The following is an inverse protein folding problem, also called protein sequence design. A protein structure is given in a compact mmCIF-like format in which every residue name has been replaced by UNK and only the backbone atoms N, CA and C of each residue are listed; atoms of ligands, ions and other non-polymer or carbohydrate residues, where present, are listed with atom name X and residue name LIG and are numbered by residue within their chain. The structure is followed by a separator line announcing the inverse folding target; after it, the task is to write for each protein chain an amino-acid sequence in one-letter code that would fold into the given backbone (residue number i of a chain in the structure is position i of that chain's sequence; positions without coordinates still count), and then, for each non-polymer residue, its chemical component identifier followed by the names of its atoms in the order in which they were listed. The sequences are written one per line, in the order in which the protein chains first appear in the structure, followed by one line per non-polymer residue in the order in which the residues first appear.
data_IF_476281434282
#
_entry.id   IF_476281434282
#
_cell.length_a   1.000
_cell.length_b   1.000
_cell.length_c   1.000
_cell.angle_alpha   90.00
_cell.angle_beta   90.00
_cell.angle_gamma   90.00
#
_symmetry.space_group_name_H-M   'P 1'
#
loop_
_entity.id
_entity.type
_entity.pdbx_description
1 polymer ?
#
# COMPACT_ATOMS: atom_id res chain seq x y z
N UNK A 1 -33.87 12.03 -22.87
CA UNK A 1 -32.91 10.79 -23.79
C UNK A 1 -31.76 10.63 -23.30
N UNK A 2 -31.16 11.74 -22.65
CA UNK A 2 -29.15 11.52 -22.49
C UNK A 2 -29.39 10.73 -20.75
N UNK A 3 -30.16 11.06 -19.74
CA UNK A 3 -30.76 10.56 -18.89
C UNK A 3 -30.81 9.35 -18.38
N UNK A 4 -31.60 8.63 -19.74
CA UNK A 4 -31.95 6.79 -20.45
C UNK A 4 -30.72 6.42 -20.72
N UNK A 5 -29.50 6.96 -21.55
CA UNK A 5 -29.10 6.35 -22.26
C UNK A 5 -27.98 6.06 -21.00
N UNK A 6 -27.77 7.26 -20.04
CA UNK A 6 -26.89 6.50 -18.74
C UNK A 6 -27.13 5.63 -18.10
N UNK A 7 -28.18 5.52 -17.72
CA UNK A 7 -28.74 4.23 -16.38
C UNK A 7 -28.88 3.12 -17.51
N UNK A 8 -28.70 2.96 -18.90
CA UNK A 8 -28.73 1.70 -19.68
C UNK A 8 -27.23 1.33 -19.93
N UNK A 9 -26.35 2.40 -20.07
CA UNK A 9 -25.27 1.50 -20.25
C UNK A 9 -24.78 1.25 -18.92
N UNK A 10 -24.71 1.69 -17.48
CA UNK A 10 -24.38 1.65 -16.09
C UNK A 10 -25.00 -0.08 -16.21
N UNK A 11 -26.39 0.05 -16.42
CA UNK A 11 -27.39 -1.50 -16.30
C UNK A 11 -26.30 -2.69 -16.94
N UNK A 12 -25.76 -2.31 -18.23
CA UNK A 12 -25.08 -3.24 -18.96
C UNK A 12 -23.52 -3.31 -18.84
N UNK A 13 -23.26 -2.30 -18.03
CA UNK A 13 -21.81 -2.37 -17.49
C UNK A 13 -21.63 -3.38 -16.17
N UNK A 14 -22.92 -3.43 -14.98
CA UNK A 14 -22.90 -4.04 -14.28
C UNK A 14 -23.38 -5.51 -14.23
N UNK A 15 -24.31 -5.51 -15.41
CA UNK A 15 -24.23 -6.97 -16.09
C UNK A 15 -23.10 -7.58 -16.97
N UNK A 16 -22.36 -7.23 -17.36
CA UNK A 16 -21.14 -7.50 -18.16
C UNK A 16 -20.20 -7.84 -16.63
N UNK A 17 -20.28 -6.93 -15.80
CA UNK A 17 -19.07 -7.51 -14.72
C UNK A 17 -19.36 -8.72 -13.89
N UNK A 18 -20.92 -8.62 -13.77
CA UNK A 18 -21.66 -10.19 -12.99
C UNK A 18 -21.49 -11.20 -13.64
N UNK A 19 -21.56 -11.49 -15.57
CA UNK A 19 -21.18 -12.15 -16.09
C UNK A 19 -19.45 -12.52 -15.92
N UNK A 20 -18.78 -11.04 -15.86
CA UNK A 20 -17.59 -11.64 -16.01
C UNK A 20 -16.91 -12.41 -14.77
N UNK A 21 -17.72 -11.92 -13.63
CA UNK A 21 -16.96 -12.70 -12.46
C UNK A 21 -17.75 -13.55 -12.16
N UNK A 22 -18.74 -14.50 -12.72
CA UNK A 22 -19.91 -15.08 -12.83
C UNK A 22 -18.75 -16.56 -13.64
N UNK A 23 -18.26 -16.14 -14.54
CA UNK A 23 -17.76 -16.89 -15.58
C UNK A 23 -15.85 -17.54 -14.84
N UNK A 24 -15.40 -17.08 -13.83
CA UNK A 24 -14.18 -17.36 -13.25
C UNK A 24 -14.55 -17.66 -11.46
N UNK A 25 -16.03 -18.01 -11.51
CA UNK A 25 -16.80 -18.70 -9.78
C UNK A 25 -16.05 -19.80 -9.79
N UNK A 26 -15.41 -20.50 -10.96
CA UNK A 26 -15.10 -22.22 -10.46
C UNK A 26 -14.08 -22.38 -10.05
N UNK A 27 -12.65 -21.51 -10.45
CA UNK A 27 -11.35 -21.39 -10.12
C UNK A 27 -11.08 -21.05 -8.71
N UNK A 28 -10.55 -21.54 -7.78
CA UNK A 28 -9.99 -21.11 -6.42
C UNK A 28 -8.59 -19.43 -7.15
N UNK A 29 -8.93 -18.61 -6.57
CA UNK A 29 -7.77 -17.16 -6.80
C UNK A 29 -6.39 -17.36 -6.52
N UNK A 30 -5.63 -17.20 -7.48
CA UNK A 30 -4.12 -17.34 -7.85
C UNK A 30 -3.51 -16.23 -7.27
N UNK A 31 -2.30 -15.78 -6.75
CA UNK A 31 -1.72 -14.82 -6.02
C UNK A 31 -1.34 -14.65 -7.72
N UNK A 32 -1.13 -12.96 -8.54
CA UNK A 32 -0.39 -12.45 -9.38
C UNK A 32 0.72 -11.61 -9.20
N UNK A 33 2.32 -11.85 -9.91
CA UNK A 33 3.01 -11.21 -9.72
C UNK A 33 3.54 -10.00 -10.63
N UNK A 34 4.77 -9.42 -10.97
CA UNK A 34 4.97 -8.93 -12.14
C UNK A 34 4.23 -7.12 -11.49
N UNK A 35 4.39 -6.35 -10.85
CA UNK A 35 4.43 -5.29 -9.96
C UNK A 35 5.50 -4.58 -10.08
N UNK A 36 5.92 -3.72 -9.58
CA UNK A 36 7.12 -2.79 -9.39
C UNK A 36 6.50 -1.09 -9.14
N UNK A 37 6.80 -0.52 -8.15
CA UNK A 37 7.16 0.61 -7.80
C UNK A 37 8.13 1.77 -8.77
N UNK A 38 7.86 2.69 -9.46
CA UNK A 38 9.09 3.54 -10.33
C UNK A 38 8.46 4.87 -9.82
N UNK A 39 9.76 5.19 -8.94
CA UNK A 39 9.64 6.32 -8.35
C UNK A 39 11.08 7.62 -9.15
N UNK A 40 10.32 8.99 -8.87
CA UNK A 40 10.96 9.73 -9.54
C UNK A 40 11.29 11.26 -8.23
N UNK A 41 12.35 11.41 -7.96
CA UNK A 41 13.07 12.67 -7.25
C UNK A 41 13.60 13.43 -7.98
N UNK A 42 13.29 14.51 -7.69
CA UNK A 42 13.12 16.25 -7.88
C UNK A 42 13.41 17.16 -7.19
N UNK A 43 14.67 17.72 -7.16
CA UNK A 43 14.71 19.04 -6.18
C UNK A 43 14.32 20.37 -7.14
N UNK A 44 13.62 21.44 -7.02
CA UNK A 44 13.35 22.58 -7.68
C UNK A 44 14.05 23.92 -7.05
N UNK A 45 15.14 24.23 -7.52
CA UNK A 45 15.86 25.56 -7.07
C UNK A 45 15.27 26.56 -7.83
N UNK A 46 15.98 27.56 -6.89
CA UNK A 46 15.66 28.73 -7.24
C UNK A 46 17.26 29.47 -6.43
N UNK A 47 16.93 31.11 -7.19
CA UNK A 47 17.98 31.87 -6.37
C UNK A 47 17.71 32.95 -6.35
N UNK A 48 17.76 34.18 -5.29
CA UNK A 48 17.42 34.98 -4.98
C UNK A 48 18.90 35.22 -4.19
N UNK A 49 19.10 37.04 -3.35
CA UNK A 49 19.96 38.05 -3.33
C UNK A 49 20.72 37.31 -1.78
N UNK A 50 20.39 35.90 -1.43
CA UNK A 50 20.42 35.31 -0.80
C UNK A 50 21.66 34.09 -0.85
N UNK A 51 21.44 34.06 -2.07
CA UNK A 51 21.86 32.67 -2.89
C UNK A 51 20.83 31.49 -3.46
N UNK A 52 21.21 30.66 -4.24
CA UNK A 52 20.51 29.15 -3.89
C UNK A 52 20.05 28.56 -3.02
N UNK A 53 18.78 28.60 -3.29
CA UNK A 53 17.97 27.39 -2.74
C UNK A 53 16.61 26.46 -2.99
N UNK A 54 16.37 25.55 -2.45
CA UNK A 54 15.31 24.37 -3.11
C UNK A 54 14.01 24.87 -2.28
N UNK A 55 13.43 25.20 -3.38
CA UNK A 55 11.68 25.73 -3.32
C UNK A 55 10.80 24.28 -2.94
N UNK A 56 11.04 23.32 -3.57
CA UNK A 56 10.47 22.07 -3.86
C UNK A 56 11.25 21.10 -3.54
N UNK A 57 10.80 19.79 -2.51
CA UNK A 57 11.50 18.61 -2.92
C UNK A 57 10.26 17.78 -3.44
N UNK A 58 10.02 17.25 -4.43
CA UNK A 58 9.19 16.36 -5.57
C UNK A 58 9.83 14.89 -5.42
N UNK A 59 8.78 13.85 -4.82
CA UNK A 59 8.97 12.58 -4.94
C UNK A 59 7.69 12.18 -5.06
N UNK A 60 7.91 11.14 -6.42
CA UNK A 60 6.76 10.90 -7.02
C UNK A 60 6.69 9.31 -7.51
N UNK A 61 5.65 8.70 -7.06
CA UNK A 61 6.00 7.12 -7.29
C UNK A 61 4.66 6.64 -8.05
N UNK A 62 5.17 5.62 -9.10
CA UNK A 62 3.43 5.30 -10.05
C UNK A 62 3.98 4.04 -10.04
N UNK A 63 2.39 2.96 -10.30
CA UNK A 63 2.89 1.32 -10.27
C UNK A 63 3.34 1.17 -11.83
N UNK A 64 4.02 0.40 -11.92
CA UNK A 64 4.38 -0.27 -13.64
C UNK A 64 3.96 -1.98 -13.33
N UNK A 65 4.14 -1.93 -14.49
CA UNK A 65 3.94 -3.56 -14.82
C UNK A 65 4.56 -4.38 -15.72
N UNK A 66 4.94 -5.46 -15.42
CA UNK A 66 6.03 -6.02 -16.50
C UNK A 66 5.47 -6.49 -17.94
N UNK A 67 6.49 -6.96 -18.60
CA UNK A 67 5.87 -7.50 -20.14
C UNK A 67 5.22 -9.08 -19.63
N UNK A 68 4.70 -9.56 -18.96
CA UNK A 68 4.13 -10.69 -19.19
C UNK A 68 2.41 -10.75 -18.23
N UNK A 69 2.81 -9.96 -17.14
CA UNK A 69 1.58 -9.20 -16.54
C UNK A 69 0.43 -8.26 -17.87
N UNK A 70 1.69 -7.53 -18.10
CA UNK A 70 0.79 -6.62 -19.37
C UNK A 70 0.30 -7.88 -20.42
N UNK A 71 0.51 -8.66 -21.05
CA UNK A 71 0.41 -9.28 -22.39
C UNK A 71 -1.17 -10.40 -21.49
N UNK A 72 -1.25 -11.31 -20.26
CA UNK A 72 -1.90 -11.53 -19.15
C UNK A 72 -2.87 -10.83 -19.38
N UNK A 73 -2.96 -9.45 -18.69
CA UNK A 73 -3.95 -8.64 -18.30
C UNK A 73 -3.92 -7.07 -18.61
N UNK A 74 -4.27 -7.29 -20.20
CA UNK A 74 -4.08 -5.67 -20.90
C UNK A 74 -5.04 -4.80 -20.30
N UNK A 75 -6.23 -5.28 -19.61
CA UNK A 75 -6.92 -3.74 -19.44
C UNK A 75 -7.14 -3.17 -17.77
N UNK A 76 -6.49 -4.28 -16.88
CA UNK A 76 -5.93 -3.65 -16.17
C UNK A 76 -4.48 -2.90 -15.87
N UNK A 77 -3.81 -3.28 -17.04
CA UNK A 77 -2.39 -2.48 -17.20
C UNK A 77 -3.09 -0.81 -17.92
N UNK A 78 -3.90 -1.05 -18.66
CA UNK A 78 -4.39 0.31 -19.47
C UNK A 78 -4.84 0.98 -18.04
N UNK A 79 -5.85 0.33 -17.08
CA UNK A 79 -6.39 1.22 -16.00
C UNK A 79 -5.41 1.75 -15.36
N UNK A 80 -4.35 0.91 -14.55
CA UNK A 80 -3.47 1.27 -13.64
C UNK A 80 -2.58 2.58 -14.45
N UNK A 81 -2.50 2.51 -15.68
CA UNK A 81 -1.46 3.65 -16.78
C UNK A 81 -2.63 4.70 -16.75
N UNK A 82 -3.84 4.46 -16.75
CA UNK A 82 -4.96 5.52 -16.91
C UNK A 82 -4.75 6.60 -15.42
N UNK A 83 -4.83 5.83 -14.54
CA UNK A 83 -4.41 6.24 -12.94
C UNK A 83 -3.50 7.06 -12.75
N UNK A 84 -2.05 6.20 -13.04
CA UNK A 84 -0.92 6.86 -13.35
C UNK A 84 -1.05 8.12 -13.90
N UNK A 85 -1.16 8.53 -14.89
CA UNK A 85 -1.37 9.64 -15.73
C UNK A 85 -2.26 10.37 -15.06
N UNK A 86 -3.67 10.15 -14.72
CA UNK A 86 -4.56 11.08 -13.75
C UNK A 86 -3.89 11.63 -12.70
N UNK A 87 -3.16 11.04 -11.80
CA UNK A 87 -2.10 11.60 -11.11
C UNK A 87 -1.24 12.07 -10.92
N UNK A 88 -0.21 11.91 -11.89
CA UNK A 88 1.20 12.28 -12.43
C UNK A 88 0.25 13.82 -13.12
N UNK A 89 -0.27 14.50 -14.05
CA UNK A 89 -1.24 15.73 -13.73
C UNK A 89 -1.46 16.51 -12.92
N UNK A 90 -2.42 15.79 -11.93
CA UNK A 90 -2.72 16.50 -10.88
C UNK A 90 -1.82 16.92 -9.75
N UNK A 91 -0.60 15.92 -9.53
CA UNK A 91 0.59 15.74 -8.70
C UNK A 91 1.34 17.89 -9.82
N UNK A 92 1.41 17.62 -10.73
CA UNK A 92 2.00 18.89 -11.38
C UNK A 92 1.54 20.11 -11.21
N UNK A 93 0.44 20.22 -11.50
CA UNK A 93 -0.50 21.49 -11.13
C UNK A 93 -0.11 21.73 -9.61
N UNK A 94 -0.20 20.86 -8.67
CA UNK A 94 0.12 21.05 -6.88
C UNK A 94 1.59 21.53 -7.12
N UNK A 95 2.42 21.10 -7.64
CA UNK A 95 3.78 20.98 -8.09
C UNK A 95 4.00 22.58 -8.12
N UNK A 96 3.15 23.08 -9.07
CA UNK A 96 3.15 24.44 -9.47
C UNK A 96 3.19 25.22 -8.24
N UNK A 97 1.97 24.89 -7.89
CA UNK A 97 1.44 25.74 -7.17
C UNK A 97 2.21 26.15 -5.42
N UNK A 98 2.75 25.13 -5.43
CA UNK A 98 3.69 24.95 -4.38
C UNK A 98 4.83 25.67 -4.44
N UNK A 99 5.52 25.72 -5.08
CA UNK A 99 6.61 26.29 -6.01
C UNK A 99 6.49 28.26 -6.02
N UNK A 100 5.14 28.04 -6.11
CA UNK A 100 4.65 29.32 -5.85
C UNK A 100 4.93 30.24 -4.61
N UNK A 101 4.03 29.40 -3.92
CA UNK A 101 3.95 29.57 -2.38
C UNK A 101 5.02 29.35 -1.52
N UNK A 102 6.44 28.45 -1.57
CA UNK A 102 7.52 28.60 -1.72
C UNK A 102 7.71 29.92 -1.98
N UNK A 103 8.01 30.22 -2.65
CA UNK A 103 8.57 31.42 -2.92
C UNK A 103 8.33 32.81 -2.48
N UNK A 104 6.68 32.90 -2.31
CA UNK A 104 6.40 33.90 -1.46
C UNK A 104 6.44 33.74 0.15
N UNK A 105 7.22 32.28 0.64
CA UNK A 105 7.30 32.35 1.99
C UNK A 105 8.51 32.43 2.07
N UNK A 106 9.43 32.33 1.44
CA UNK A 106 10.79 32.59 1.36
C UNK A 106 11.21 34.53 1.28
N UNK A 107 9.87 35.00 0.36
CA UNK A 107 10.01 36.30 0.52
C UNK A 107 10.02 37.15 1.80
N UNK A 108 8.82 36.80 2.58
CA UNK A 108 8.17 37.21 3.69
C UNK A 108 8.40 36.81 4.93
N UNK A 109 9.00 36.01 4.71
CA UNK A 109 9.69 35.27 6.47
C UNK A 109 11.35 33.89 6.13
N UNK A 110 12.13 35.03 5.61
CA UNK A 110 13.46 34.19 4.73
C UNK A 110 14.13 33.65 6.16
N UNK A 111 14.36 33.89 7.43
CA UNK A 111 14.69 33.33 8.40
C UNK A 111 13.93 32.26 8.78
N UNK A 112 13.04 31.83 8.85
CA UNK A 112 12.41 30.45 8.89
C UNK A 112 12.07 29.86 7.98
N UNK A 113 12.15 30.16 6.52
CA UNK A 113 12.35 29.27 5.04
C UNK A 113 12.94 27.91 5.47
N UNK A 114 12.17 27.21 5.20
CA UNK A 114 12.14 25.94 4.98
C UNK A 114 12.04 25.54 3.57
N UNK A 115 12.45 24.54 2.58
CA UNK A 115 12.34 23.42 1.16
C UNK A 115 11.09 23.16 1.61
N UNK A 116 9.65 23.63 0.50
CA UNK A 116 8.03 22.54 1.17
C UNK A 116 8.45 21.04 0.27
N UNK A 117 7.70 20.52 0.75
CA UNK A 117 8.17 18.82 0.75
C UNK A 117 6.92 18.22 0.15
N UNK A 118 6.99 17.49 -1.10
CA UNK A 118 5.58 16.72 -1.79
C UNK A 118 6.09 15.12 -2.33
N UNK A 119 5.63 14.48 -1.53
CA UNK A 119 5.48 13.24 -1.79
C UNK A 119 4.40 12.11 -2.31
N UNK A 120 4.39 11.52 -3.01
CA UNK A 120 3.40 10.64 -3.22
C UNK A 120 4.06 9.40 -3.79
N UNK A 121 3.11 8.23 -2.84
CA UNK A 121 3.84 6.71 -3.06
C UNK A 121 2.53 5.42 -2.92
N UNK A 122 3.22 4.48 -3.44
CA UNK A 122 1.92 3.82 -3.93
C UNK A 122 2.62 2.29 -3.11
N UNK A 123 1.56 1.44 -2.65
CA UNK A 123 1.82 0.08 -1.93
C UNK A 123 0.61 -0.92 -2.03
N UNK A 124 1.07 -1.55 -3.11
CA UNK A 124 0.60 -2.96 -3.27
C UNK A 124 -0.11 -3.58 -1.99
N UNK A 125 -1.80 -4.15 -1.61
CA UNK A 125 -2.46 -4.24 -0.72
C UNK A 125 -2.50 -5.61 -1.08
N UNK A 126 -3.19 -6.04 -2.40
CA UNK A 126 -3.82 -7.64 -3.11
C UNK A 126 -3.19 -7.50 -4.31
N UNK A 127 -2.99 -8.19 -4.89
CA UNK A 127 -2.61 -8.55 -6.24
C UNK A 127 -3.04 -10.43 -6.32
N UNK A 128 -3.88 -10.79 -7.14
CA UNK A 128 -4.10 -11.99 -7.53
C UNK A 128 -5.72 -11.82 -8.72
N UNK A 129 -6.18 -13.16 -9.07
CA UNK A 129 -6.33 -13.32 -10.96
C UNK A 129 -7.96 -12.59 -10.83
N UNK A 130 -8.92 -12.31 -9.08
CA UNK A 130 -9.83 -11.65 -8.91
C UNK A 130 -9.84 -10.18 -8.76
N UNK A 131 -8.80 -9.67 -8.22
CA UNK A 131 -8.61 -8.22 -7.81
C UNK A 131 -7.59 -7.72 -7.84
N UNK A 132 -6.88 -6.44 -8.21
CA UNK A 132 -6.04 -5.86 -7.23
C UNK A 132 -6.04 -4.45 -6.51
N UNK A 133 -5.65 -4.65 -5.70
CA UNK A 133 -5.62 -3.59 -4.33
C UNK A 133 -4.63 -2.72 -3.53
N UNK A 134 -4.68 -1.62 -4.32
CA UNK A 134 -3.47 -0.93 -4.15
C UNK A 134 -3.82 0.42 -3.09
N UNK A 135 -2.57 1.07 -2.17
CA UNK A 135 -3.06 2.49 -1.16
C UNK A 135 -2.45 3.14 -1.95
N UNK A 136 -2.54 4.65 -2.07
CA UNK A 136 -1.66 5.96 -1.99
C UNK A 136 -1.55 6.79 -1.03
N UNK A 137 -0.45 6.80 -0.78
CA UNK A 137 0.09 8.17 0.01
C UNK A 137 0.09 9.56 -0.91
N UNK A 138 -0.11 10.34 -0.24
CA UNK A 138 0.34 11.41 -0.41
C UNK A 138 0.55 12.42 0.81
N UNK A 139 1.82 13.10 0.53
CA UNK A 139 2.37 14.12 1.92
C UNK A 139 2.73 15.90 1.44
N UNK A 140 2.17 16.69 2.12
CA UNK A 140 2.60 17.57 1.75
C UNK A 140 2.85 18.67 2.57
N UNK A 141 4.43 19.12 2.55
CA UNK A 141 4.71 20.16 3.77
C UNK A 141 5.24 21.29 3.20
N UNK A 142 4.71 22.44 3.74
CA UNK A 142 5.19 24.44 3.30
C UNK A 142 4.99 24.67 4.55
N UNK A 143 4.25 25.88 4.56
CA UNK A 143 4.86 27.06 5.36
C UNK A 143 4.37 27.06 6.61
N UNK A 144 2.94 25.91 6.72
CA UNK A 144 2.36 25.51 8.19
C UNK A 144 3.28 24.62 9.04
N UNK A 145 2.46 24.67 10.24
CA UNK A 145 3.10 24.09 11.38
C UNK A 145 3.02 22.34 11.23
N UNK A 146 2.48 21.80 10.50
CA UNK A 146 2.56 20.67 10.28
C UNK A 146 2.20 19.94 8.75
N UNK A 147 2.99 19.12 8.30
CA UNK A 147 2.50 19.03 7.16
C UNK A 147 1.22 18.35 6.88
N UNK A 148 0.55 18.28 5.51
CA UNK A 148 -0.82 16.84 5.72
C UNK A 148 -0.47 15.80 4.91
N UNK A 149 -1.18 14.92 5.14
CA UNK A 149 -1.02 13.19 4.62
C UNK A 149 -2.55 13.19 4.62
N UNK A 150 -2.29 11.93 3.01
CA UNK A 150 -3.96 11.93 2.60
C UNK A 150 -3.29 10.14 2.29
N UNK A 151 -4.24 9.33 2.75
CA UNK A 151 -4.16 8.04 1.72
C UNK A 151 -5.27 7.66 1.25
N UNK A 152 -5.45 6.68 0.40
CA UNK A 152 -6.49 6.82 -0.99
C UNK A 152 -6.76 4.80 -1.06
N UNK A 153 -7.31 4.09 -1.27
CA UNK A 153 -7.41 2.96 -0.86
C UNK A 153 -8.08 3.06 -2.62
N UNK A 154 -7.14 2.15 -3.69
CA UNK A 154 -7.70 1.80 -5.19
C UNK A 154 -7.98 0.49 -5.23
N UNK A 155 -9.26 0.11 -5.77
CA UNK A 155 -9.56 -1.92 -5.76
C UNK A 155 -9.93 -1.79 -7.10
N UNK A 156 -9.61 -2.76 -8.44
CA UNK A 156 -9.52 -2.87 -9.59
C UNK A 156 -10.16 -4.40 -9.54
N UNK A 157 -10.43 -4.70 -10.59
CA UNK A 157 -11.05 -6.21 -11.60
C UNK A 157 -9.85 -6.37 -11.56
N UNK A 158 -8.95 -7.12 -11.33
CA UNK A 158 -8.27 -8.22 -12.50
C UNK A 158 -8.41 -7.95 -13.75
N UNK A 159 -9.51 -8.54 -14.25
CA UNK A 159 -10.03 -8.92 -15.56
C UNK A 159 -10.48 -8.17 -16.24
N UNK A 160 -11.27 -7.04 -15.91
CA UNK A 160 -11.56 -5.68 -16.81
C UNK A 160 -10.73 -4.87 -16.53
N UNK A 161 -9.96 -4.63 -15.39
CA UNK A 161 -9.42 -3.07 -15.31
C UNK A 161 -10.50 -2.03 -14.49
N UNK A 162 -11.57 -2.55 -14.55
CA UNK A 162 -12.57 -1.40 -13.71
C UNK A 162 -12.47 -1.16 -12.72
N UNK A 163 -12.89 0.09 -11.60
CA UNK A 163 -13.14 0.26 -9.96
C UNK A 163 -13.84 -1.31 -9.79
N UNK A 164 -13.73 -1.44 -8.12
CA UNK A 164 -14.54 -2.58 -7.86
C UNK A 164 -14.90 -1.52 -6.66
N UNK A 165 -16.34 -1.80 -6.78
CA UNK A 165 -16.90 -1.23 -6.15
C UNK A 165 -18.04 -2.29 -4.66
N UNK A 166 -17.91 -1.28 -3.64
CA UNK A 166 -18.14 -1.26 -2.44
C UNK A 166 -18.77 -2.51 -2.27
N UNK A 167 -20.51 -2.34 -3.05
CA UNK A 167 -21.76 -3.42 -2.95
C UNK A 167 -21.19 -4.80 -3.73
N UNK A 168 -20.12 -4.68 -4.71
CA UNK A 168 -19.31 -6.25 -5.25
C UNK A 168 -19.22 -6.77 -4.09
N UNK A 169 -18.59 -6.45 -3.07
CA UNK A 169 -18.14 -7.26 -1.39
C UNK A 169 -19.07 -7.37 -0.34
N UNK A 170 -19.70 -6.48 -0.52
CA UNK A 170 -19.99 -6.15 0.87
C UNK A 170 -21.92 -5.86 0.51
N UNK A 171 -22.73 -6.90 1.54
CA UNK A 171 -24.10 -7.08 1.50
C UNK A 171 -24.90 -5.94 1.91
N UNK A 172 -24.18 -5.49 3.16
CA UNK A 172 -25.57 -4.52 3.55
C UNK A 172 -23.98 -3.33 4.03
N UNK A 173 -24.28 -2.40 3.55
CA UNK A 173 -23.69 -1.05 3.74
C UNK A 173 -23.78 -0.29 5.28
N UNK A 174 -25.00 -0.61 5.52
CA UNK A 174 -25.17 -0.13 6.93
C UNK A 174 -24.52 -0.89 8.18
N UNK A 175 -25.03 -2.15 7.90
CA UNK A 175 -24.49 -3.31 9.36
C UNK A 175 -22.95 -2.81 8.89
N UNK A 176 -22.81 -3.10 7.63
CA UNK A 176 -20.65 -2.70 7.55
C UNK A 176 -20.22 -1.28 8.45
N UNK A 177 -20.82 -0.21 8.61
CA UNK A 177 -21.01 0.85 9.03
C UNK A 177 -20.85 1.07 10.78
N UNK A 178 -21.80 -0.25 10.91
CA UNK A 178 -21.99 -0.49 12.48
C UNK A 178 -20.61 -1.46 13.13
N UNK A 179 -20.13 -2.05 11.96
CA UNK A 179 -19.27 -2.82 11.95
C UNK A 179 -17.81 -2.29 12.60
N UNK A 180 -17.58 -1.23 11.24
CA UNK A 180 -16.25 -0.27 11.38
C UNK A 180 -16.54 0.47 12.63
N UNK A 181 -17.61 1.30 13.25
CA UNK A 181 -17.88 1.93 14.31
C UNK A 181 -16.99 1.18 15.42
N UNK A 182 -17.56 0.01 15.62
CA UNK A 182 -17.34 -1.03 16.32
C UNK A 182 -15.72 -1.32 16.66
N UNK A 183 -15.13 -1.49 15.41
CA UNK A 183 -13.96 -1.59 15.62
C UNK A 183 -12.89 -0.47 15.53
N UNK A 184 -13.31 0.75 15.27
CA UNK A 184 -12.96 1.84 15.86
C UNK A 184 -12.57 2.19 17.65
N UNK A 185 -14.08 1.84 18.05
CA UNK A 185 -13.66 2.19 19.49
C UNK A 185 -12.76 1.15 19.90
N UNK A 186 -13.20 -0.23 19.90
CA UNK A 186 -12.08 -1.24 20.07
C UNK A 186 -10.49 -0.94 19.90
N UNK A 187 -9.82 -0.46 18.84
CA UNK A 187 -9.17 0.08 18.42
C UNK A 187 -8.07 1.10 19.13
N UNK A 188 -8.97 1.91 19.61
CA UNK A 188 -8.99 3.59 19.51
C UNK A 188 -9.52 4.07 20.64
N UNK A 189 -9.37 3.19 21.87
CA UNK A 189 -10.47 3.18 23.22
C UNK A 189 -10.50 4.51 23.65
N UNK A 190 -9.24 5.49 23.44
CA UNK A 190 -8.58 6.76 23.84
C UNK A 190 -9.16 7.94 22.91
N UNK A 191 -9.38 7.67 21.91
CA UNK A 191 -9.90 8.19 20.54
C UNK A 191 -10.67 9.52 21.27
N UNK A 192 -10.50 11.04 21.09
CA UNK A 192 -12.43 11.51 21.20
C UNK A 192 -13.02 11.71 19.58
N UNK A 193 -13.69 10.73 19.52
CA UNK A 193 -14.40 10.61 17.93
C UNK A 193 -15.31 11.78 18.07
N UNK A 194 -15.86 12.49 16.83
CA UNK A 194 -16.84 13.13 16.81
C UNK A 194 -18.06 12.73 15.98
N UNK A 195 -18.53 12.14 16.37
CA UNK A 195 -20.41 12.20 15.92
C UNK A 195 -19.63 10.78 14.44
N UNK A 196 -18.84 9.99 15.21
CA UNK A 196 -18.68 8.33 14.45
C UNK A 196 -19.33 7.75 13.53
N UNK A 197 -20.65 7.21 14.01
CA UNK A 197 -21.51 6.77 13.26
C UNK A 197 -22.59 7.16 12.45
N UNK A 198 -22.47 8.85 12.61
CA UNK A 198 -23.20 9.83 11.99
C UNK A 198 -22.76 9.86 10.20
N UNK A 199 -21.04 9.66 10.52
CA UNK A 199 -19.70 10.05 9.63
C UNK A 199 -19.68 8.85 9.02
N UNK A 200 -19.61 7.25 9.28
CA UNK A 200 -19.58 6.53 9.14
C UNK A 200 -20.98 6.07 7.95
N UNK A 201 -22.25 6.24 8.65
CA UNK A 201 -22.99 5.63 7.66
C UNK A 201 -22.91 6.52 6.45
N UNK A 202 -23.38 8.10 6.74
CA UNK A 202 -23.24 8.67 5.79
C UNK A 202 -21.90 8.62 4.29
N UNK A 203 -21.21 7.88 5.07
CA UNK A 203 -19.79 7.97 4.14
C UNK A 203 -20.45 6.72 3.50
N UNK A 204 -20.83 5.49 4.11
CA UNK A 204 -21.03 4.09 3.63
C UNK A 204 -22.01 3.95 2.34
N UNK A 205 -23.12 4.85 2.73
CA UNK A 205 -23.96 5.36 2.09
C UNK A 205 -23.92 5.95 0.39
N UNK A 206 -23.13 6.89 0.69
CA UNK A 206 -22.65 7.64 -0.38
C UNK A 206 -21.38 6.86 -1.00
N UNK A 207 -20.90 5.98 -1.11
CA UNK A 207 -20.01 5.25 -1.31
C UNK A 207 -18.73 6.48 -1.37
N UNK A 208 -18.74 6.89 -0.20
CA UNK A 208 -17.13 7.86 0.19
C UNK A 208 -16.31 7.33 1.21
N UNK A 209 -16.35 5.83 1.18
CA UNK A 209 -15.58 5.20 2.53
C UNK A 209 -14.23 4.23 1.76
N UNK A 210 -13.31 4.94 1.83
CA UNK A 210 -12.05 4.61 1.98
C UNK A 210 -11.72 3.79 2.18
N UNK A 211 -10.89 2.73 1.30
CA UNK A 211 -10.85 1.44 1.48
C UNK A 211 -10.11 0.46 0.43
N UNK A 212 -9.11 -0.38 1.17
CA UNK A 212 -8.74 -1.80 0.35
C UNK A 212 -9.12 -2.77 0.46
N UNK A 213 -9.29 -3.83 -0.97
CA UNK A 213 -9.61 -4.92 -0.56
C UNK A 213 -8.10 -5.71 -0.37
N UNK A 214 -8.31 -6.25 1.13
CA UNK A 214 -7.14 -6.77 1.77
C UNK A 214 -7.39 -8.84 1.08
N UNK A 215 -6.08 -9.41 1.47
CA UNK A 215 -6.55 -11.40 0.91
C UNK A 215 -7.67 -11.33 1.85
N UNK A 216 -7.87 -11.02 3.19
CA UNK A 216 -8.58 -11.93 4.25
C UNK A 216 -9.71 -10.60 5.00
N UNK A 217 -10.07 -9.44 4.72
CA UNK A 217 -10.71 -8.61 4.68
C UNK A 217 -10.83 -7.27 3.84
N UNK A 218 -11.75 -6.37 4.26
CA UNK A 218 -11.48 -4.81 4.23
C UNK A 218 -10.64 -4.19 5.02
N UNK A 219 -9.93 -3.05 4.70
CA UNK A 219 -9.50 -2.36 5.33
C UNK A 219 -9.41 -0.77 4.98
N UNK A 220 -10.22 0.01 6.19
CA UNK A 220 -11.04 1.06 6.19
C UNK A 220 -9.78 2.53 6.37
N UNK A 221 -10.04 3.30 5.77
CA UNK A 221 -8.36 4.65 5.96
C UNK A 221 -9.23 5.78 6.24
N UNK A 222 -9.01 5.98 7.79
CA UNK A 222 -10.07 7.82 7.52
C UNK A 222 -8.27 9.00 8.19
N UNK A 223 -8.56 9.74 7.25
CA UNK A 223 -7.65 10.95 7.02
C UNK A 223 -7.46 11.68 8.69
N UNK A 224 -6.48 12.31 8.45
CA UNK A 224 -6.73 13.85 10.08
C UNK A 224 -8.11 13.74 9.19
N UNK A 225 -8.63 14.34 10.49
CA UNK A 225 -9.71 15.80 10.59
C UNK A 225 -11.13 14.96 9.87
N UNK A 226 -11.08 13.76 9.01
CA UNK A 226 -12.15 12.86 9.12
C UNK A 226 -13.37 12.61 10.23
N UNK A 227 -12.65 12.14 11.14
CA UNK A 227 -13.48 11.60 12.09
C UNK A 227 -12.92 11.73 13.75
N UNK A 228 -11.71 12.65 13.67
CA UNK A 228 -10.76 12.71 14.81
C UNK A 228 -10.18 14.02 14.60
N UNK A 229 -9.49 14.33 15.11
CA UNK A 229 -8.42 15.45 15.09
C UNK A 229 -7.47 14.70 14.75
N UNK A 230 -6.68 15.85 14.16
CA UNK A 230 -4.97 15.99 13.54
C UNK A 230 -3.86 14.64 14.45
N UNK A 231 -4.26 15.36 15.86
CA UNK A 231 -3.72 14.43 16.30
C UNK A 231 -3.56 13.02 16.67
N UNK A 232 -4.64 12.76 16.40
CA UNK A 232 -4.59 10.96 16.50
C UNK A 232 -4.22 10.54 15.14
N UNK A 233 -3.91 11.22 13.97
CA UNK A 233 -3.32 10.41 12.98
C UNK A 233 -4.05 9.86 11.91
N UNK A 234 -3.68 9.20 11.48
CA UNK A 234 -4.29 8.03 10.13
C UNK A 234 -4.96 6.75 11.24
N UNK A 235 -6.61 7.21 11.18
CA UNK A 235 -6.97 5.96 12.09
C UNK A 235 -7.65 4.83 10.68
N UNK A 236 -7.10 3.87 10.99
CA UNK A 236 -7.45 2.34 10.24
C UNK A 236 -8.63 1.32 11.13
N UNK A 237 -9.43 0.79 10.21
CA UNK A 237 -10.63 -0.34 10.79
C UNK A 237 -10.21 -1.37 9.90
N UNK A 238 -9.95 -2.56 10.19
CA UNK A 238 -10.06 -3.84 9.22
C UNK A 238 -11.00 -4.89 9.86
N UNK A 239 -12.22 -5.32 8.64
CA UNK A 239 -13.25 -5.88 9.43
C UNK A 239 -12.51 -7.25 8.62
N UNK A 240 -12.69 -8.53 9.05
CA UNK A 240 -12.10 -9.79 8.41
C UNK A 240 -13.04 -10.45 8.01
N UNK A 241 -12.98 -10.93 6.40
CA UNK A 241 -14.12 -11.81 5.97
C UNK A 241 -14.48 -13.40 6.71
N UNK A 242 -13.98 -13.60 7.52
CA UNK A 242 -14.54 -14.47 8.24
C UNK A 242 -14.70 -14.30 9.93
N UNK A 243 -14.15 -13.45 10.15
CA UNK A 243 -14.71 -12.79 11.48
C UNK A 243 -16.07 -12.34 11.10
N UNK A 244 -16.46 -11.39 10.17
CA UNK A 244 -17.70 -11.14 10.15
C UNK A 244 -18.35 -11.76 8.67
N UNK A 245 -18.96 -13.23 8.33
CA UNK A 245 -19.21 -13.34 7.29
C UNK A 245 -20.76 -12.90 6.13
N UNK A 246 -21.34 -12.36 7.79
CA UNK A 246 -22.78 -11.94 7.47
C UNK A 246 -22.69 -10.91 6.97
N UNK A 247 -21.95 -10.15 6.59
CA UNK A 247 -21.06 -8.76 6.29
C UNK A 247 -21.01 -8.69 4.33
N UNK A 248 -20.36 -10.16 4.13
CA UNK A 248 -19.83 -9.82 2.76
C UNK A 248 -20.03 -11.09 2.13
N UNK A 249 -19.99 -10.92 0.63
CA UNK A 249 -20.33 -11.51 -0.66
C UNK A 249 -19.21 -11.52 -1.63
N UNK A 250 -19.74 -12.34 -2.79
CA UNK A 250 -19.14 -12.84 -3.72
C UNK A 250 -17.50 -13.27 -3.62
N UNK A 251 -16.61 -13.52 -4.96
CA UNK A 251 -15.72 -14.30 -4.61
C UNK A 251 -14.30 -13.82 -4.53
N UNK A 252 -14.42 -12.24 -4.61
CA UNK A 252 -13.53 -11.86 -3.77
C UNK A 252 -13.03 -11.97 -2.73
N UNK A 253 -13.77 -12.33 -1.68
CA UNK A 253 -13.81 -12.65 -0.60
C UNK A 253 -12.99 -13.99 -0.24
N UNK A 254 -12.55 -14.48 -0.99
CA UNK A 254 -11.52 -16.10 -1.04
C UNK A 254 -10.03 -15.18 -1.30
N UNK A 255 -8.91 -15.45 -0.83
CA UNK A 255 -7.83 -15.16 -0.82
C UNK A 255 -7.37 -15.87 -1.90
N UNK A 256 -6.23 -16.18 -2.76
CA UNK A 256 -5.20 -17.05 -2.89
C UNK A 256 -4.38 -17.71 -1.95
N UNK A 257 -4.35 -19.27 -2.65
CA UNK A 257 -3.75 -20.21 -1.28
C UNK A 257 -3.07 -19.29 -0.93
N UNK A 258 -1.87 -19.14 -1.71
CA UNK A 258 -0.49 -18.25 -1.12
C UNK A 258 -0.73 -17.00 -1.44
N UNK A 259 -0.32 -16.18 -1.03
CA UNK A 259 -0.33 -14.48 -1.19
C UNK A 259 0.52 -14.01 -0.27
N UNK A 260 1.17 -12.55 -0.48
CA UNK A 260 2.07 -11.85 -0.49
C UNK A 260 1.32 -10.66 -0.06
N UNK A 261 1.42 -9.44 1.12
CA UNK A 261 0.86 -8.72 1.01
C UNK A 261 1.36 -7.69 1.92
N UNK A 262 2.15 -6.44 0.94
CA UNK A 262 3.01 -5.25 1.50
C UNK A 262 1.76 -4.66 2.90
N UNK A 263 2.60 -4.29 3.34
CA UNK A 263 1.73 -2.78 4.30
C UNK A 263 3.03 -1.68 5.10
N UNK A 264 2.37 -0.41 5.52
CA UNK A 264 3.49 0.26 5.81
C UNK A 264 3.89 0.01 6.74
N UNK A 265 5.82 0.22 7.29
CA UNK A 265 5.70 0.28 8.48
C UNK A 265 5.44 1.06 9.56
N UNK A 266 5.26 1.25 10.83
CA UNK A 266 4.86 1.64 11.83
C UNK A 266 3.38 1.70 11.73
N UNK A 267 2.75 1.27 10.89
CA UNK A 267 0.61 1.03 10.91
C UNK A 267 0.92 -0.45 11.24
N UNK A 268 0.24 -0.84 11.63
CA UNK A 268 -0.58 -2.31 12.06
C UNK A 268 -1.49 -2.82 11.19
N UNK A 269 -0.64 -4.46 10.75
CA UNK A 269 -1.39 -5.10 9.79
C UNK A 269 -2.57 -5.82 10.45
N UNK A 270 -3.61 -5.89 10.16
CA UNK A 270 -4.54 -7.07 11.11
C UNK A 270 -4.68 -7.68 9.93
N UNK A 271 -5.03 -8.79 10.58
CA UNK A 271 -4.95 -10.11 9.35
C UNK A 271 -5.66 -11.67 9.92
N UNK A 272 -5.58 -12.65 9.98
CA UNK A 272 -5.65 -13.82 10.29
C UNK A 272 -4.49 -15.09 10.05
N UNK A 273 -3.70 -14.79 10.62
CA UNK A 273 -2.01 -16.34 10.41
C UNK A 273 -3.03 -17.13 10.37
N UNK A 274 -3.88 -17.99 11.05
CA UNK A 274 -4.56 -18.97 11.05
C UNK A 274 -5.58 -19.09 9.56
N UNK A 275 -5.91 -18.40 9.50
CA UNK A 275 -7.24 -18.36 8.34
C UNK A 275 -8.44 -18.63 9.09
N UNK A 276 -8.59 -18.64 10.11
CA UNK A 276 -9.73 -18.95 11.07
C UNK A 276 -11.11 -17.66 11.39
N UNK A 277 -10.63 -16.57 10.87
CA UNK A 277 -11.52 -15.22 11.23
C UNK A 277 -10.60 -14.80 12.28
N UNK A 278 -10.02 -15.24 13.42
CA UNK A 278 -9.19 -14.79 14.85
C UNK A 278 -8.38 -13.62 14.49
N UNK A 279 -8.15 -12.76 15.12
CA UNK A 279 -7.51 -11.42 14.87
C UNK A 279 -6.36 -11.32 15.03
N UNK A 280 -5.05 -11.03 13.90
CA UNK A 280 -3.74 -10.76 14.52
C UNK A 280 -3.56 -9.93 14.38
N UNK A 281 -2.78 -8.85 15.00
CA UNK A 281 -2.10 -7.47 14.77
C UNK A 281 -0.49 -7.43 14.32
N UNK A 282 0.20 -7.31 13.62
CA UNK A 282 1.27 -7.10 12.63
C UNK A 282 2.06 -5.79 13.01
N UNK A 283 2.89 -5.38 13.59
CA UNK A 283 3.47 -3.93 13.70
C UNK A 283 5.18 -4.11 13.39
N UNK A 284 5.86 -3.10 12.53
CA UNK A 284 7.27 -3.85 12.63
C UNK A 284 7.73 -1.91 12.78
N UNK A 285 9.02 -2.00 13.46
CA UNK A 285 9.69 -1.11 13.33
C UNK A 285 10.91 -1.04 13.52
N UNK A 286 11.64 0.13 13.42
CA UNK A 286 13.48 0.08 13.93
C UNK A 286 13.50 0.72 15.48
N UNK A 287 14.40 0.26 16.40
CA UNK A 287 14.26 0.84 17.18
C UNK A 287 15.77 0.57 18.10
N UNK A 288 16.71 0.95 18.23
CA UNK A 288 17.94 1.09 18.87
C UNK A 288 19.20 -0.06 18.42
N UNK A 289 19.24 -0.07 16.56
CA UNK A 289 19.87 -1.24 16.18
C UNK A 289 19.62 -2.33 15.72
N UNK A 290 17.87 -2.51 15.79
CA UNK A 290 17.29 -3.67 15.81
C UNK A 290 15.82 -3.61 15.20
N UNK A 291 15.48 -4.27 14.56
CA UNK A 291 14.14 -4.70 14.00
C UNK A 291 13.21 -5.14 15.08
N UNK A 292 12.25 -4.62 15.21
CA UNK A 292 10.85 -4.81 15.81
C UNK A 292 9.88 -5.70 15.36
N UNK A 293 9.75 -6.93 15.67
CA UNK A 293 7.76 -7.41 15.15
C UNK A 293 7.09 -7.63 16.38
N UNK A 294 6.02 -6.30 16.55
CA UNK A 294 5.43 -7.17 17.31
C UNK A 294 4.48 -7.70 17.07
N UNK A 295 4.27 -8.57 17.60
CA UNK A 295 2.41 -9.82 16.89
C UNK A 295 1.86 -10.04 18.25
N UNK A 296 0.69 -9.46 18.22
CA UNK A 296 -0.46 -9.30 19.04
C UNK A 296 -0.28 -8.47 20.77
N UNK A 297 0.86 -7.51 20.71
CA UNK A 297 1.48 -7.12 21.76
C UNK A 297 2.36 -7.65 22.17
N UNK A 298 3.68 -8.93 21.73
CA UNK A 298 4.32 -9.74 22.05
C UNK A 298 5.36 -9.01 21.24
N UNK A 299 6.22 -7.86 21.87
CA UNK A 299 7.18 -7.31 20.83
C UNK A 299 8.86 -8.94 20.76
N UNK A 300 8.80 -8.47 19.33
CA UNK A 300 10.40 -9.56 19.30
C UNK A 300 11.23 -8.83 18.47
N UNK A 301 12.65 -8.77 19.24
CA UNK A 301 13.49 -7.79 19.02
C UNK A 301 14.45 -9.19 17.78
N UNK A 302 15.04 -8.30 16.96
CA UNK A 302 15.66 -9.03 16.08
C UNK A 302 17.01 -8.06 15.73
N UNK A 303 18.21 -8.18 16.06
CA UNK A 303 19.25 -7.35 16.28
C UNK A 303 20.26 -7.24 15.17
N UNK A 304 19.24 -6.47 14.01
CA UNK A 304 19.67 -6.14 12.58
C UNK A 304 19.30 -4.73 12.33
N UNK A 305 20.34 -4.26 11.97
CA UNK A 305 20.38 -2.67 11.95
C UNK A 305 20.04 -2.33 10.61
N UNK A 306 18.70 -2.33 10.31
CA UNK A 306 17.52 -2.00 9.11
C UNK A 306 17.03 -0.57 9.62
N UNK A 307 17.14 0.07 8.41
CA UNK A 307 16.18 1.39 8.55
C UNK A 307 15.47 1.83 7.13
N UNK A 308 14.25 2.70 6.63
CA UNK A 308 13.59 2.51 5.96
C UNK A 308 13.03 0.90 5.03
N UNK A 309 12.13 0.62 6.32
CA UNK A 309 11.57 -0.68 6.31
C UNK A 309 10.47 -1.19 5.74
N UNK A 310 10.37 -2.25 4.97
CA UNK A 310 9.18 -1.99 3.95
C UNK A 310 9.00 -3.68 4.10
N UNK A 311 8.27 -4.14 5.01
CA UNK A 311 7.68 -5.24 5.52
C UNK A 311 6.69 -6.27 4.54
N UNK A 312 6.15 -7.25 3.93
CA UNK A 312 5.66 -8.13 3.72
C UNK A 312 5.30 -9.11 4.31
N UNK A 313 3.83 -9.37 4.52
CA UNK A 313 3.25 -10.69 4.75
C UNK A 313 2.89 -11.87 3.93
N UNK A 314 3.47 -13.13 4.25
CA UNK A 314 3.93 -13.99 2.70
C UNK A 314 2.71 -15.06 4.09
N UNK A 315 1.75 -15.85 3.66
CA UNK A 315 0.79 -16.71 3.58
C UNK A 315 1.34 -17.68 2.68
N UNK A 316 1.39 -19.10 3.04
CA UNK A 316 1.56 -20.12 2.11
C UNK A 316 0.75 -20.77 2.15
N UNK A 317 0.59 -21.78 1.21
CA UNK A 317 -0.25 -22.89 1.40
C UNK A 317 -0.35 -23.84 2.11
N UNK A 318 -0.07 -23.99 2.87
CA UNK A 318 0.69 -24.98 4.43
C UNK A 318 0.12 -24.25 5.31
N UNK A 319 -0.35 -23.08 5.45
CA UNK A 319 -0.69 -22.20 6.00
C UNK A 319 0.45 -21.06 7.44
N UNK A 320 1.49 -21.87 6.83
CA UNK A 320 3.05 -21.32 7.11
C UNK A 320 3.00 -19.30 6.85
N UNK A 321 3.34 -18.92 7.71
CA UNK A 321 3.67 -17.87 7.82
C UNK A 321 5.04 -16.99 7.67
N UNK A 322 5.20 -15.83 6.80
CA UNK A 322 6.58 -15.79 7.08
C UNK A 322 6.34 -13.92 6.67
N UNK A 323 7.08 -12.75 7.32
CA UNK A 323 7.12 -11.81 7.11
C UNK A 323 8.58 -11.43 6.49
N UNK A 324 8.77 -10.42 5.42
CA UNK A 324 10.21 -10.24 4.43
C UNK A 324 9.96 -8.82 4.95
N UNK A 325 10.98 -8.39 5.56
CA UNK A 325 11.14 -6.86 5.90
C UNK A 325 12.61 -6.28 4.97
N UNK A 326 12.43 -5.84 4.25
CA UNK A 326 13.53 -5.34 3.00
C UNK A 326 13.86 -3.67 3.76
N UNK A 327 15.08 -3.28 4.22
CA UNK A 327 15.78 -2.31 4.78
C UNK A 327 17.04 -1.91 4.10
N UNK A 328 17.17 -0.61 4.46
CA UNK A 328 18.72 -0.02 4.28
C UNK A 328 19.48 -0.32 5.62
N UNK A 329 20.89 -0.98 5.51
CA UNK A 329 21.88 -1.32 6.25
C UNK A 329 21.83 0.82 6.74
N UNK A 330 21.85 0.93 8.03
CA UNK A 330 22.43 2.10 8.53
C UNK A 330 23.71 2.34 8.41
N UNK A 331 24.43 3.67 7.98
CA UNK A 331 25.17 4.45 7.39
C UNK A 331 25.82 3.41 6.17
N UNK A 332 25.29 2.54 5.77
CA UNK A 332 25.49 2.08 4.20
C UNK A 332 24.69 1.89 3.24
N UNK A 333 24.65 2.38 1.81
CA UNK A 333 24.12 2.41 0.78
C UNK A 333 22.89 0.83 0.52
N UNK A 334 23.34 0.06 1.21
CA UNK A 334 23.10 -1.72 1.18
C UNK A 334 22.17 -1.70 1.89
N UNK A 335 21.12 -2.69 0.74
CA UNK A 335 20.06 -3.41 1.78
C UNK A 335 19.92 -4.93 1.63
N UNK A 336 19.17 -4.82 3.24
CA UNK A 336 19.08 -6.00 3.01
C UNK A 336 17.69 -6.57 3.28
N UNK A 337 17.19 -8.03 3.37
CA UNK A 337 15.82 -8.80 3.93
C UNK A 337 16.10 -9.39 4.51
N UNK A 338 15.15 -8.99 5.90
CA UNK A 338 15.20 -9.80 7.04
C UNK A 338 14.03 -10.62 7.04
N UNK A 339 14.19 -12.02 7.23
CA UNK A 339 13.06 -13.30 7.09
C UNK A 339 12.68 -13.66 8.61
N UNK A 340 11.57 -13.49 9.12
CA UNK A 340 11.35 -14.65 10.15
C UNK A 340 10.01 -15.16 10.14
N UNK A 341 9.68 -16.06 10.50
CA UNK A 341 8.29 -16.83 10.40
C UNK A 341 7.73 -16.65 11.81
N UNK A 342 6.47 -16.22 11.66
CA UNK A 342 5.81 -15.98 12.49
C UNK A 342 4.96 -17.26 12.75
N UNK A 343 4.90 -17.28 14.38
CA UNK A 343 3.62 -17.97 15.03
C UNK A 343 2.30 -17.50 15.37
N UNK A 344 1.69 -18.09 16.44
CA UNK A 344 0.69 -17.06 16.92
C UNK A 344 1.19 -16.58 17.79
N UNK A 345 2.45 -16.39 18.60
CA UNK A 345 2.53 -15.14 19.56
C UNK A 345 4.39 -14.60 19.18
N UNK A 346 4.66 -15.69 18.42
CA UNK A 346 6.28 -15.25 18.58
C UNK A 346 6.34 -15.15 17.16
N UNK A 347 7.58 -14.13 17.17
CA UNK A 347 8.16 -14.50 15.38
C UNK A 347 9.51 -15.31 15.79
N UNK A 348 10.14 -15.62 14.82
CA UNK A 348 11.27 -16.23 14.83
C UNK A 348 12.49 -15.98 13.86
N UNK A 349 13.57 -15.94 14.36
CA UNK A 349 14.81 -15.32 12.69
C UNK A 349 14.74 -17.01 12.08
N UNK A 350 14.79 -16.36 11.28
CA UNK A 350 14.96 -17.50 9.78
C UNK A 350 16.53 -17.13 9.33
N UNK A 351 16.28 -15.79 8.81
CA UNK A 351 17.97 -15.65 7.43
C UNK A 351 17.94 -13.71 7.69
N UNK A 352 18.99 -13.44 7.34
CA UNK A 352 19.34 -12.41 7.00
C UNK A 352 19.67 -12.15 5.23
N UNK A 353 18.72 -12.02 4.10
CA UNK A 353 19.07 -11.89 2.53
C UNK A 353 19.64 -10.52 2.14
N UNK A 354 20.97 -10.55 1.89
CA UNK A 354 21.73 -10.01 0.69
C UNK A 354 21.32 -9.66 -0.49
N UNK A 355 20.26 -9.69 -0.16
CA UNK A 355 19.51 -9.42 -1.42
C UNK A 355 17.83 -8.05 -1.18
N UNK A 356 17.63 -7.63 -2.29
CA UNK A 356 16.34 -6.58 -2.04
C UNK A 356 15.46 -6.33 -2.75
N UNK A 357 14.52 -6.11 -2.65
CA UNK A 357 13.22 -6.00 -3.42
C UNK A 357 13.43 -4.50 -4.06
N UNK A 358 14.44 -3.61 -3.87
CA UNK A 358 14.55 -2.32 -4.68
C UNK A 358 15.82 -2.24 -4.98
N UNK A 359 15.55 -1.67 -6.68
CA UNK A 359 16.94 -1.65 -7.55
C UNK A 359 17.06 -0.02 -8.39
N UNK A 360 17.92 0.35 -7.82
CA UNK A 360 18.32 1.81 -8.26
C UNK A 360 19.04 2.43 -9.35
N UNK A 361 18.78 2.99 -10.18
CA UNK A 361 19.59 3.39 -11.50
C UNK A 361 19.97 4.99 -11.09
N UNK A 362 21.15 4.94 -10.91
CA UNK A 362 21.72 6.71 -10.67
C UNK A 362 21.89 6.88 -11.79
N UNK A 363 21.02 7.43 -12.72
CA UNK A 363 21.50 8.53 -13.95
C UNK A 363 21.69 10.07 -13.46
N UNK A 364 22.07 10.96 -13.17
CA UNK A 364 23.09 12.24 -12.69
C UNK A 364 22.20 13.06 -14.01
N UNK A 365 21.14 14.32 -13.83
CA UNK A 365 20.80 14.45 -12.34
C UNK A 365 19.36 13.59 -11.62
N UNK A 366 19.18 12.86 -12.38
CA UNK A 366 17.95 11.66 -11.37
C UNK A 366 18.24 10.78 -11.28
N UNK A 367 17.43 10.39 -9.88
CA UNK A 367 17.36 9.18 -9.25
C UNK A 367 16.25 9.03 -9.58
N UNK A 368 16.23 7.30 -10.42
CA UNK A 368 15.08 6.54 -10.50
C UNK A 368 15.40 5.07 -9.60
N UNK A 369 14.22 5.06 -9.12
CA UNK A 369 14.42 3.69 -7.84
C UNK A 369 13.06 2.76 -8.73
N UNK A 370 13.58 1.32 -8.85
CA UNK A 370 12.44 0.95 -9.04
C UNK A 370 12.28 -0.74 -7.93
N UNK A 371 11.05 -0.68 -7.49
CA UNK A 371 10.66 -1.26 -6.11
C UNK A 371 9.80 -3.17 -6.84
N UNK A 372 10.10 -4.08 -6.89
CA UNK A 372 9.74 -5.31 -7.10
C UNK A 372 8.56 -5.70 -6.16
N UNK A 373 7.02 -5.25 -6.39
CA UNK A 373 6.03 -6.03 -5.00
C UNK A 373 6.48 -7.19 -5.02
N UNK A 374 6.57 -7.43 -3.89
CA UNK A 374 6.72 -9.26 -3.48
C UNK A 374 4.65 -9.30 -3.42
N UNK A 375 4.00 -9.27 -4.63
CA UNK A 375 3.01 -10.14 -4.60
C UNK A 375 2.40 -11.68 -4.57
N UNK A 376 3.32 -12.40 -5.23
CA UNK A 376 2.67 -13.74 -5.63
C UNK A 376 3.89 -14.36 -5.36
N UNK A 377 3.94 -15.19 -3.78
CA UNK A 377 5.56 -15.88 -3.12
C UNK A 377 5.93 -17.40 -4.08
N UNK A 378 5.47 -17.38 -5.26
CA UNK A 378 5.63 -18.36 -6.22
C UNK A 378 6.39 -17.92 -7.72
N UNK A 379 7.00 -16.80 -7.62
CA UNK A 379 7.44 -15.91 -8.80
C UNK A 379 7.23 -14.50 -8.09
N UNK A 380 8.40 -13.74 -8.03
CA UNK A 380 8.96 -12.19 -7.66
C UNK A 380 10.21 -12.34 -7.80
N UNK A 381 10.41 -10.97 -8.14
CA UNK A 381 11.99 -10.20 -8.58
C UNK A 381 12.57 -9.80 -7.21
N UNK A 382 13.76 -10.44 -7.27
CA UNK A 382 14.29 -9.70 -5.96
C UNK A 382 16.00 -9.51 -6.33
N UNK A 383 16.44 -8.07 -6.06
CA UNK A 383 17.51 -7.57 -6.44
C UNK A 383 18.41 -7.78 -5.91
N UNK A 384 19.95 -8.46 -6.10
CA UNK A 384 21.44 -8.69 -5.80
C UNK A 384 22.16 -7.57 -5.66
N UNK A 385 21.99 -7.01 -4.89
CA UNK A 385 22.95 -6.00 -4.63
C UNK A 385 24.52 -6.47 -4.82
N UNK A 386 25.39 -5.62 -5.79
CA UNK A 386 26.62 -6.00 -5.83
C UNK A 386 27.44 -4.50 -4.83
N UNK A 387 28.24 -4.75 -4.12
CA UNK A 387 29.04 -3.36 -3.98
C UNK A 387 30.03 -3.13 -4.79
N UNK A 388 30.37 -3.54 -5.99
CA UNK A 388 31.38 -3.12 -6.93
C UNK A 388 30.58 -2.66 -7.86
N UNK A 389 29.52 -3.03 -8.63
CA UNK A 389 29.12 -2.33 -9.80
C UNK A 389 27.81 -1.55 -9.58
N UNK A 390 27.64 -0.56 -9.96
CA UNK A 390 26.46 0.11 -10.52
C UNK A 390 25.65 -0.22 -11.02
N UNK A 391 25.24 -1.55 -11.44
CA UNK A 391 23.93 -2.57 -11.89
C UNK A 391 23.78 -3.87 -10.75
N UNK A 392 22.61 -3.72 -10.51
CA UNK A 392 21.88 -4.89 -9.74
C UNK A 392 21.73 -5.65 -10.73
N UNK A 393 22.03 -7.08 -10.57
CA UNK A 393 21.54 -8.04 -10.98
C UNK A 393 20.17 -8.88 -10.99
N UNK A 394 18.92 -8.38 -11.14
CA UNK A 394 17.58 -9.18 -10.97
C UNK A 394 17.18 -10.82 -11.03
N UNK A 395 17.03 -11.12 -9.73
CA UNK A 395 17.07 -12.77 -10.41
C UNK A 395 15.20 -12.91 -10.19
N UNK A 396 14.66 -13.65 -10.71
CA UNK A 396 13.44 -14.62 -10.04
C UNK A 396 13.53 -15.89 -9.07
N UNK A 397 12.06 -15.51 -8.40
CA UNK A 397 12.85 -16.37 -7.00
C UNK A 397 11.35 -17.11 -6.72
N UNK A 398 11.23 -17.38 -6.01
CA UNK A 398 10.11 -18.36 -4.90
C UNK A 398 10.75 -18.33 -3.85
N UNK A 399 9.43 -18.48 -2.91
CA UNK A 399 9.92 -18.59 -1.50
C UNK A 399 9.47 -20.28 -1.18
N UNK A 400 10.63 -20.83 -1.09
CA UNK A 400 10.82 -22.33 -0.16
C UNK A 400 10.11 -22.56 0.65
N UNK A 401 10.04 -24.03 1.50
CA UNK A 401 9.53 -24.93 2.25
C UNK A 401 9.76 -24.41 3.59
N UNK A 402 11.13 -23.42 3.75
CA UNK A 402 11.42 -23.02 4.92
C UNK A 402 11.69 -21.25 5.00
N UNK A 403 11.04 -20.82 4.20
CA UNK A 403 11.00 -19.25 4.25
C UNK A 403 12.30 -18.67 3.61
N UNK A 404 13.04 -19.99 2.86
CA UNK A 404 14.28 -19.24 2.33
C UNK A 404 13.86 -19.08 0.87
N UNK A 405 15.00 -18.49 -0.02
CA UNK A 405 14.11 -18.05 -1.29
C UNK A 405 15.20 -19.64 -2.36
N UNK A 406 13.99 -19.55 -3.12
CA UNK A 406 14.44 -20.87 -4.63
C UNK A 406 14.94 -19.91 -5.49
N UNK A 407 15.72 -20.21 -6.57
CA UNK A 407 15.73 -19.48 -7.53
C UNK A 407 15.53 -20.47 -8.59
N UNK A 408 14.84 -20.30 -9.59
CA UNK A 408 14.64 -20.56 -11.23
C UNK A 408 15.47 -20.67 -11.95
#
# INVERSE_FOLDING_TARGET
MKKLLLLTASLLWAACLALALAATADAAPRAIGGFFKQTHQKNYMARDQRGEYNLLHKSVSGIGVDKELRASYPLLTKAINEINQGEFQRIEELSNRMKDEAAAFRETAPDYYHPFQYEFDVLMRRADTMAVSFLQYEYTGGSGVHGMYHWQGVNLSTVTGAPLPLEAVVRDKKALAGAICERLRADYPDSPFEQLEEKIVEKALTDQLNWTLDPQGLTFYFNPYEIASYAEGLLTATILFKERPDLFQGPCRQPAAAYAQPFPAYYPLTTSLRDNGERDVISVYEAKGSVHVVLNGTDNAFPVDLADLQPVLIHMEDGRNYLYIDGTRQGKSIRNTLVVQLGSRSARYVDTLAYSFRHTIAVAPRVQEYWHFLTNPNGFCIDQESPFISTSKTDICAIGENGTLTFG
#
